data_IF_333927327846
#
_entry.id   IF_333927327846
#
_cell.length_a   1.000
_cell.length_b   1.000
_cell.length_c   1.000
_cell.angle_alpha   90.00
_cell.angle_beta   90.00
_cell.angle_gamma   90.00
#
_symmetry.space_group_name_H-M   'P 1'
#
loop_
_entity.id
_entity.type
_entity.pdbx_description
1 polymer ?
#
# COMPACT_ATOMS: atom_id res chain seq x y z
N UNK A 1 21.39 7.22 4.96
CA UNK A 1 21.10 6.63 3.85
C UNK A 1 19.68 6.76 4.04
N UNK A 2 18.77 6.80 3.10
CA UNK A 2 17.20 6.40 3.43
C UNK A 2 17.14 5.09 2.72
N UNK A 3 16.88 4.42 3.50
CA UNK A 3 16.48 2.94 3.25
C UNK A 3 14.91 2.49 3.33
N UNK A 4 14.27 1.63 3.04
CA UNK A 4 13.38 1.11 3.18
C UNK A 4 13.37 -0.68 3.17
N UNK A 5 12.77 -1.27 3.54
CA UNK A 5 12.55 -2.84 3.24
C UNK A 5 11.25 -2.77 2.96
N UNK A 6 11.60 -3.53 1.44
CA UNK A 6 10.05 -4.20 0.76
C UNK A 6 9.69 -5.78 1.79
N UNK A 7 8.58 -5.92 1.84
CA UNK A 7 8.52 -7.12 2.58
C UNK A 7 6.71 -7.71 1.93
N UNK A 8 7.10 -8.87 0.82
CA UNK A 8 6.00 -9.57 0.46
C UNK A 8 5.71 -11.42 1.26
N UNK A 9 4.34 -10.60 1.89
CA UNK A 9 3.92 -12.22 2.76
C UNK A 9 3.31 -12.85 1.69
N UNK A 10 3.28 -13.85 1.76
CA UNK A 10 1.71 -15.19 1.54
C UNK A 10 0.74 -14.86 1.99
N UNK A 11 -0.37 -15.06 1.35
CA UNK A 11 -1.26 -15.39 2.91
C UNK A 11 -2.04 -16.52 3.33
N UNK A 12 -1.68 -17.17 4.12
CA UNK A 12 -1.79 -18.68 4.48
C UNK A 12 -2.98 -18.84 4.91
N UNK A 13 -3.85 -18.02 5.49
CA UNK A 13 -5.43 -18.80 6.14
C UNK A 13 -6.38 -17.09 5.94
N UNK A 14 -7.70 -17.58 5.80
CA UNK A 14 -8.66 -16.73 5.40
C UNK A 14 -8.33 -15.51 6.74
N UNK A 15 -8.44 -14.02 5.46
CA UNK A 15 -8.07 -13.21 6.22
C UNK A 15 -9.07 -12.08 6.73
N UNK A 16 -9.41 -11.80 8.12
CA UNK A 16 -10.49 -11.02 8.71
C UNK A 16 -10.62 -9.82 8.84
N UNK A 17 -10.94 -8.81 7.53
CA UNK A 17 -10.45 -7.03 7.51
C UNK A 17 -11.07 -6.98 7.03
N UNK A 18 -10.51 -5.75 6.26
CA UNK A 18 -10.65 -4.93 4.87
C UNK A 18 -10.24 -5.86 3.96
N UNK A 19 -11.32 -5.51 2.74
CA UNK A 19 -10.49 -6.72 1.55
C UNK A 19 -9.58 -5.91 0.36
N UNK A 20 -9.45 -4.56 0.93
CA UNK A 20 -8.55 -3.86 -0.22
C UNK A 20 -6.97 -3.57 0.49
N UNK A 21 -6.73 -4.00 2.09
CA UNK A 21 -5.89 -3.83 2.39
C UNK A 21 -5.40 -3.93 3.82
N UNK A 22 -4.52 -4.29 4.51
CA UNK A 22 -4.30 -4.36 5.83
C UNK A 22 -3.64 -3.07 6.37
N UNK A 23 -3.71 -2.73 8.18
CA UNK A 23 -3.25 -1.48 7.92
C UNK A 23 -1.93 -1.48 8.37
N UNK A 24 -1.59 -0.36 8.32
CA UNK A 24 -0.35 -0.59 8.98
C UNK A 24 -0.09 0.03 10.57
N UNK A 25 -0.53 -0.01 11.45
CA UNK A 25 -0.76 -0.39 12.29
C UNK A 25 -1.21 -2.19 12.49
N UNK A 26 -1.90 -2.38 11.74
CA UNK A 26 -2.09 -4.20 12.38
C UNK A 26 -0.76 -4.90 12.04
N UNK A 27 -0.01 -4.61 10.96
CA UNK A 27 0.89 -4.90 10.94
C UNK A 27 2.06 -4.47 11.61
N UNK A 28 2.31 -3.72 12.31
CA UNK A 28 2.98 -3.14 13.16
C UNK A 28 3.09 -3.85 14.79
N UNK A 29 1.45 -4.07 15.32
CA UNK A 29 1.15 -4.84 16.55
C UNK A 29 1.38 -6.32 15.80
N UNK A 30 1.50 -6.94 14.43
CA UNK A 30 1.93 -8.20 14.29
C UNK A 30 3.15 -8.85 14.77
N UNK A 31 4.14 -7.46 14.38
CA UNK A 31 5.99 -7.87 14.64
C UNK A 31 6.51 -7.28 15.36
N UNK A 32 5.53 -6.01 16.32
CA UNK A 32 6.37 -5.28 17.30
C UNK A 32 7.13 -5.65 18.79
N UNK A 33 6.71 -7.14 18.78
CA UNK A 33 6.72 -7.66 20.49
C UNK A 33 7.98 -8.75 19.91
N UNK A 34 8.22 -8.83 18.81
CA UNK A 34 9.68 -10.18 18.21
C UNK A 34 10.47 -8.57 18.04
N UNK A 35 10.79 -8.28 18.02
CA UNK A 35 11.98 -6.66 18.01
C UNK A 35 12.25 -6.21 19.12
N UNK A 36 13.47 -5.34 19.51
CA UNK A 36 14.07 -4.99 20.40
C UNK A 36 13.63 -3.90 20.61
N UNK A 37 13.28 -3.17 21.88
CA UNK A 37 12.50 -2.09 22.12
C UNK A 37 13.16 -0.76 21.19
N UNK A 38 14.29 -0.96 21.28
CA UNK A 38 14.96 0.23 20.39
C UNK A 38 14.54 0.03 18.64
N UNK A 39 14.39 -0.92 18.36
CA UNK A 39 14.03 -1.22 17.09
C UNK A 39 12.40 -0.60 17.00
N UNK A 40 11.74 -1.42 18.13
CA UNK A 40 10.35 -1.24 17.51
C UNK A 40 9.81 0.25 18.16
N UNK A 41 10.74 1.07 18.69
CA UNK A 41 11.06 2.46 18.99
C UNK A 41 10.81 2.97 17.29
N UNK A 42 11.85 2.85 16.85
CA UNK A 42 12.00 3.85 15.72
C UNK A 42 11.05 3.20 14.22
N UNK A 43 10.50 1.67 14.37
CA UNK A 43 10.15 1.32 12.71
C UNK A 43 8.57 1.86 12.46
N UNK A 44 8.64 2.16 11.11
CA UNK A 44 7.33 2.76 10.47
C UNK A 44 6.88 1.51 9.80
N UNK A 45 5.92 1.94 9.65
CA UNK A 45 5.31 0.41 8.51
C UNK A 45 4.47 1.23 7.64
N UNK A 46 4.34 0.76 6.41
CA UNK A 46 3.60 1.25 5.71
C UNK A 46 1.93 0.42 5.74
N UNK A 47 0.84 0.92 4.86
CA UNK A 47 -0.18 -0.49 4.86
C UNK A 47 0.43 -1.27 4.25
N UNK A 48 -0.35 -2.35 4.48
CA UNK A 48 -0.05 -3.51 3.48
C UNK A 48 -1.42 -4.02 2.25
N UNK A 49 -0.73 -3.95 0.72
CA UNK A 49 -1.56 -3.58 -0.15
C UNK A 49 -1.84 -5.62 -0.57
N UNK A 50 -2.81 -5.99 -0.43
CA UNK A 50 -3.36 -7.54 -1.42
C UNK A 50 -2.50 -7.52 -2.88
N UNK A 51 -1.81 -9.05 -3.17
CA UNK A 51 -1.57 -8.58 -5.05
C UNK A 51 -1.97 -10.00 -5.40
N UNK A 52 -2.70 -10.35 -5.99
CA UNK A 52 -2.60 -11.55 -6.80
C UNK A 52 -1.25 -12.18 -7.49
N UNK A 53 -1.17 -13.19 -7.61
CA UNK A 53 0.19 -13.90 -8.29
C UNK A 53 -0.54 -13.96 -9.67
N UNK A 54 -0.12 -13.73 -10.32
CA UNK A 54 -0.43 -13.57 -11.66
C UNK A 54 0.16 -13.12 -12.93
N UNK A 55 -0.40 -13.42 -13.76
CA UNK A 55 0.41 -12.93 -14.91
C UNK A 55 0.25 -11.02 -15.95
N UNK A 56 1.22 -10.39 -16.18
CA UNK A 56 1.24 -8.99 -16.01
C UNK A 56 2.61 -8.72 -17.13
N UNK A 57 2.64 -7.46 -17.10
CA UNK A 57 3.14 -6.31 -17.79
C UNK A 57 3.51 -4.83 -16.80
N UNK A 58 4.75 -4.43 -16.98
CA UNK A 58 5.16 -3.87 -16.19
C UNK A 58 4.77 -2.53 -16.96
N UNK A 59 3.91 -1.56 -16.59
CA UNK A 59 3.87 -0.24 -17.33
C UNK A 59 4.74 0.77 -17.81
N UNK A 60 4.96 1.42 -18.88
CA UNK A 60 5.67 1.86 -19.59
C UNK A 60 6.60 3.09 -18.46
N UNK A 61 6.10 4.03 -17.60
CA UNK A 61 6.74 4.19 -16.44
C UNK A 61 7.42 3.48 -15.79
N UNK A 62 7.77 2.41 -15.45
CA UNK A 62 8.75 1.29 -14.69
C UNK A 62 9.80 1.04 -15.55
N UNK A 63 11.06 1.09 -14.61
CA UNK A 63 12.29 0.63 -15.12
C UNK A 63 12.09 -0.52 -16.18
N UNK A 64 11.91 -1.60 -16.21
CA UNK A 64 11.45 -2.82 -17.14
C UNK A 64 10.34 -2.81 -17.99
N UNK A 65 10.07 -2.12 -18.41
CA UNK A 65 8.39 -1.91 -19.01
C UNK A 65 8.46 -3.56 -19.98
N UNK A 66 6.78 -3.90 -19.81
CA UNK A 66 6.47 -4.97 -20.98
C UNK A 66 6.61 -6.62 -20.22
N UNK A 67 6.32 -7.31 -20.71
CA UNK A 67 5.81 -8.90 -20.22
C UNK A 67 7.06 -9.11 -19.37
N UNK A 68 6.57 -9.04 -17.77
CA UNK A 68 7.05 -9.82 -17.08
C UNK A 68 6.69 -10.81 -16.10
N UNK A 69 6.46 -11.88 -16.52
CA UNK A 69 5.64 -13.19 -16.44
C UNK A 69 4.77 -12.84 -15.32
N UNK A 70 5.00 -14.03 -14.57
CA UNK A 70 3.94 -14.02 -12.95
C UNK A 70 4.22 -13.24 -12.13
N UNK A 71 3.17 -11.79 -11.95
CA UNK A 71 3.98 -11.27 -11.02
C UNK A 71 3.70 -11.46 -9.76
N UNK A 72 3.56 -10.56 -8.24
CA UNK A 72 2.78 -10.91 -7.23
C UNK A 72 3.35 -11.93 -6.00
N UNK A 73 3.88 -12.94 -6.47
CA UNK A 73 4.78 -13.77 -6.00
C UNK A 73 6.16 -14.04 -5.46
N UNK A 74 7.02 -12.83 -6.10
CA UNK A 74 8.04 -12.15 -5.77
C UNK A 74 8.61 -10.72 -5.88
N UNK A 75 9.51 -10.40 -4.94
CA UNK A 75 9.44 -8.61 -5.03
C UNK A 75 10.37 -7.61 -6.67
N UNK A 76 9.57 -7.29 -7.17
CA UNK A 76 10.71 -6.58 -8.44
C UNK A 76 11.43 -6.24 -7.91
N UNK A 77 12.43 -5.70 -8.78
CA UNK A 77 13.74 -4.94 -8.60
C UNK A 77 13.15 -3.25 -8.88
N UNK A 78 14.06 -2.67 -7.70
CA UNK A 78 13.73 -0.96 -8.13
C UNK A 78 14.29 -0.19 -8.03
N UNK A 79 14.08 0.50 -9.93
CA UNK A 79 15.73 1.13 -9.63
C UNK A 79 14.63 2.46 -9.84
N UNK A 80 13.54 2.74 -10.33
CA UNK A 80 12.82 3.86 -10.48
C UNK A 80 11.95 4.23 -9.25
N UNK A 81 11.49 5.51 -9.19
CA UNK A 81 10.48 6.00 -8.37
C UNK A 81 8.74 5.38 -8.34
N UNK A 82 8.58 5.00 -9.88
CA UNK A 82 7.44 3.97 -10.21
C UNK A 82 7.75 2.86 -9.82
N UNK A 83 8.35 2.39 -9.11
CA UNK A 83 8.46 0.75 -9.16
C UNK A 83 7.70 0.41 -7.82
N UNK A 84 8.28 1.31 -7.14
CA UNK A 84 7.81 1.28 -5.60
C UNK A 84 6.02 1.48 -5.63
N UNK A 85 5.65 1.58 -6.40
CA UNK A 85 4.43 1.74 -6.40
C UNK A 85 3.44 0.37 -7.60
N UNK A 86 4.03 -0.11 -7.90
CA UNK A 86 3.95 -1.20 -9.16
C UNK A 86 3.01 -2.36 -8.07
N UNK A 87 3.38 -2.62 -7.09
CA UNK A 87 2.27 -3.45 -5.70
C UNK A 87 1.64 -2.38 -4.53
N UNK A 88 1.00 -1.18 -5.29
CA UNK A 88 0.52 -0.43 -3.98
C UNK A 88 -0.93 0.22 -4.71
N UNK A 89 -1.07 -0.07 -6.07
CA UNK A 89 -2.13 -0.08 -6.71
C UNK A 89 -2.69 -1.47 -7.04
N UNK A 90 -4.52 -1.14 -5.62
CA UNK A 90 -5.45 -2.19 -5.58
C UNK A 90 -5.99 -2.81 -6.97
N UNK A 91 -6.09 -2.02 -8.33
CA UNK A 91 -6.62 -2.19 -9.52
C UNK A 91 -5.26 -3.04 -10.17
N UNK A 92 -4.41 -3.26 -9.68
CA UNK A 92 -3.35 -4.08 -10.37
C UNK A 92 -3.14 -3.99 -12.21
N UNK A 93 -3.04 -2.54 -12.12
CA UNK A 93 -3.00 -2.15 -13.55
C UNK A 93 -2.17 -2.90 -14.56
N UNK A 94 -1.24 -3.73 -14.12
CA UNK A 94 0.08 -4.26 -14.40
C UNK A 94 -0.92 -5.73 -14.87
N UNK A 95 -1.77 -6.12 -14.66
CA UNK A 95 -2.37 -7.74 -14.81
C UNK A 95 -2.16 -7.99 -16.91
N UNK A 96 -2.01 -8.80 -17.21
CA UNK A 96 -2.98 -8.63 -19.14
C UNK A 96 -3.92 -8.43 -19.11
N UNK A 97 -4.58 -7.92 -19.82
CA UNK A 97 -6.15 -7.33 -20.25
C UNK A 97 -6.85 -8.96 -20.36
N UNK A 98 -6.00 -9.99 -21.16
CA UNK A 98 -6.70 -11.32 -20.68
C UNK A 98 -7.04 -11.75 -19.41
N UNK A 99 -6.57 -10.82 -18.55
CA UNK A 99 -7.36 -11.22 -16.86
C UNK A 99 -8.46 -10.21 -16.10
N UNK A 100 -9.10 -10.95 -15.65
CA UNK A 100 -10.38 -10.80 -15.33
C UNK A 100 -10.10 -9.43 -13.85
N UNK A 101 -9.37 -8.32 -14.24
CA UNK A 101 -8.81 -7.42 -13.59
C UNK A 101 -10.22 -7.16 -12.80
N UNK A 102 -11.23 -6.70 -12.52
CA UNK A 102 -12.17 -6.51 -12.00
C UNK A 102 -12.59 -7.64 -11.03
N UNK A 103 -12.53 -9.29 -11.10
CA UNK A 103 -12.39 -9.99 -10.28
C UNK A 103 -11.03 -10.34 -9.50
N UNK A 104 -10.05 -9.73 -9.99
CA UNK A 104 -8.66 -9.87 -9.40
C UNK A 104 -7.96 -8.64 -8.72
N UNK A 105 -8.91 -7.82 -7.93
CA UNK A 105 -9.06 -6.44 -7.24
C UNK A 105 -9.21 -6.92 -6.22
N UNK A 106 -9.72 -8.00 -5.14
CA UNK A 106 -10.11 -7.91 -4.07
C UNK A 106 -9.90 -10.03 -4.00
N UNK A 107 -9.42 -10.38 -2.76
CA UNK A 107 -9.90 -11.33 -2.59
C UNK A 107 -11.20 -12.28 -2.48
N UNK A 108 -11.52 -13.53 -2.58
CA UNK A 108 -12.54 -13.98 -2.32
C UNK A 108 -13.11 -13.84 -1.05
N UNK A 109 -14.68 -13.68 -1.25
CA UNK A 109 -15.31 -13.45 0.25
C UNK A 109 -15.63 -15.26 0.40
N UNK A 110 -15.00 -15.45 1.41
CA UNK A 110 -15.55 -16.68 2.32
C UNK A 110 -16.53 -16.82 3.91
N UNK A 111 -17.09 -17.50 4.51
CA UNK A 111 -17.63 -17.75 5.50
C UNK A 111 -17.48 -18.78 6.31
N UNK A 112 -17.35 -18.58 7.47
CA UNK A 112 -16.29 -19.64 8.67
C UNK A 112 -17.67 -19.57 9.33
N UNK A 113 -18.20 -20.52 9.86
CA UNK A 113 -19.57 -20.60 11.01
C UNK A 113 -20.04 -19.09 11.32
N UNK A 114 -20.49 -18.58 10.20
CA UNK A 114 -21.25 -17.42 10.12
C UNK A 114 -19.68 -15.99 10.22
N UNK A 115 -18.89 -16.44 10.30
CA UNK A 115 -18.01 -14.82 10.30
C UNK A 115 -17.17 -15.04 8.78
N UNK A 116 -17.85 -13.69 8.23
CA UNK A 116 -16.74 -13.46 7.27
C UNK A 116 -15.13 -13.24 7.47
N UNK A 117 -14.78 -13.45 5.91
CA UNK A 117 -13.71 -13.72 5.92
C UNK A 117 -13.13 -13.69 4.10
N UNK A 118 -11.67 -13.29 3.97
CA UNK A 118 -11.03 -13.04 2.83
C UNK A 118 -10.28 -14.52 2.41
N UNK A 119 -10.45 -15.38 1.20
CA UNK A 119 -9.81 -16.63 1.13
C UNK A 119 -8.30 -15.64 0.92
N UNK A 120 -7.55 -16.91 1.03
CA UNK A 120 -5.93 -16.84 0.72
C UNK A 120 -5.67 -16.84 -0.98
N UNK A 121 -6.35 -17.41 -1.29
CA UNK A 121 -6.33 -17.72 -2.89
C UNK A 121 -7.86 -17.72 -3.38
N UNK A 122 -7.66 -17.18 -4.95
CA UNK A 122 -8.99 -17.12 -5.36
C UNK A 122 -9.20 -18.24 -7.06
N UNK A 123 -9.97 -18.57 -7.14
CA UNK A 123 -9.68 -19.66 -8.81
C UNK A 123 -11.40 -18.93 -9.54
N UNK A 124 -9.90 -19.03 -10.76
CA UNK A 124 -10.85 -18.71 -12.04
C UNK A 124 -11.00 -20.03 -12.83
N UNK A 125 -12.37 -19.91 -13.44
CA UNK A 125 -12.67 -20.86 -14.63
C UNK A 125 -12.72 -20.50 -15.84
N UNK A 126 -12.92 -21.59 -16.51
CA UNK A 126 -13.47 -21.73 -17.97
C UNK A 126 -14.47 -22.95 -17.83
N UNK A 127 -14.90 -23.11 -18.71
CA UNK A 127 -16.14 -24.34 -19.18
C UNK A 127 -15.32 -25.68 -19.18
N UNK A 128 -15.56 -26.83 -18.50
CA UNK A 128 -14.96 -28.35 -18.17
C UNK A 128 -14.10 -28.57 -19.01
N UNK A 129 -14.93 -28.31 -20.61
CA UNK A 129 -14.58 -28.75 -21.74
C UNK A 129 -12.61 -28.47 -22.29
N UNK A 130 -12.24 -26.94 -21.65
CA UNK A 130 -11.20 -26.71 -21.95
C UNK A 130 -10.09 -26.93 -21.02
N UNK A 131 -9.12 -26.99 -21.74
CA UNK A 131 -7.91 -27.70 -21.25
C UNK A 131 -7.83 -26.58 -19.92
N UNK A 132 -7.03 -26.96 -19.08
CA UNK A 132 -6.71 -25.95 -17.32
C UNK A 132 -8.08 -25.01 -17.18
N UNK A 133 -9.40 -26.00 -17.33
CA UNK A 133 -10.54 -24.77 -17.20
C UNK A 133 -10.34 -24.41 -15.42
N UNK A 134 -9.54 -24.54 -14.68
CA UNK A 134 -9.75 -23.86 -13.36
C UNK A 134 -8.35 -23.37 -13.11
N UNK A 135 -7.88 -22.17 -12.47
CA UNK A 135 -6.84 -21.98 -12.10
C UNK A 135 -6.66 -21.22 -10.83
N UNK A 136 -5.96 -21.76 -10.10
CA UNK A 136 -5.43 -21.01 -8.94
C UNK A 136 -4.74 -19.94 -8.38
N UNK A 137 -5.44 -18.62 -8.45
CA UNK A 137 -4.53 -17.48 -7.79
C UNK A 137 -4.21 -17.25 -6.70
N UNK A 138 -3.27 -17.43 -6.07
CA UNK A 138 -2.30 -17.19 -4.39
C UNK A 138 -2.71 -15.89 -4.34
N UNK A 139 -3.16 -15.35 -3.27
CA UNK A 139 -2.91 -13.68 -2.92
C UNK A 139 -1.55 -13.71 -1.93
N UNK A 140 -0.94 -12.58 -2.38
CA UNK A 140 -0.17 -12.00 -1.67
C UNK A 140 0.03 -10.51 -0.36
N UNK A 141 0.41 -9.98 0.41
CA UNK A 141 0.71 -8.75 1.03
C UNK A 141 1.75 -8.04 0.73
N UNK A 142 1.88 -6.90 0.07
CA UNK A 142 2.91 -6.28 0.13
C UNK A 142 3.05 -4.67 0.72
N UNK A 143 3.86 -4.88 1.70
CA UNK A 143 4.20 -3.42 2.87
C UNK A 143 5.92 -3.52 2.55
N UNK A 144 5.78 -2.07 3.58
CA UNK A 144 7.48 -2.04 3.08
C UNK A 144 8.01 -0.97 4.71
N UNK A 145 8.53 -1.45 5.62
CA UNK A 145 9.00 -0.85 6.73
C UNK A 145 9.83 -0.05 7.07
N UNK A 146 10.33 0.94 7.41
CA UNK A 146 12.06 1.84 7.13
C UNK A 146 11.89 2.17 8.86
N UNK A 147 13.06 2.86 9.01
CA UNK A 147 13.56 3.45 10.54
C UNK A 147 14.05 4.71 10.31
N UNK A 148 13.45 5.99 10.49
CA UNK A 148 13.81 7.13 10.04
C UNK A 148 14.95 7.22 11.38
N UNK A 149 15.66 7.92 11.18
CA UNK A 149 16.91 8.14 11.32
C UNK A 149 17.84 7.29 12.66
N UNK A 150 17.49 5.90 12.15
CA UNK A 150 18.07 4.54 12.79
C UNK A 150 18.57 3.69 12.05
N UNK A 151 19.18 3.34 10.99
CA UNK A 151 19.40 2.67 9.86
C UNK A 151 19.26 1.00 10.43
N UNK A 152 20.12 1.09 11.44
CA UNK A 152 20.65 0.06 12.52
C UNK A 152 19.42 -1.41 12.61
N UNK A 153 18.22 -0.64 12.16
CA UNK A 153 16.92 -1.53 12.64
C UNK A 153 16.60 -2.22 11.29
N UNK A 154 17.05 -1.90 10.09
CA UNK A 154 16.90 -2.30 8.76
C UNK A 154 18.31 -3.61 8.46
N UNK A 155 17.84 -4.53 7.70
CA UNK A 155 16.89 -5.08 7.62
C UNK A 155 15.96 -6.00 9.05
N UNK A 156 14.99 -5.51 8.85
CA UNK A 156 14.06 -6.49 10.26
C UNK A 156 13.98 -7.95 9.97
N UNK A 157 14.43 -8.85 10.51
CA UNK A 157 14.80 -9.99 10.36
C UNK A 157 13.71 -10.50 10.37
N UNK A 158 14.03 -11.69 8.99
CA UNK A 158 12.83 -12.65 8.14
C UNK A 158 12.56 -13.31 10.21
N UNK A 159 12.97 -13.82 11.16
CA UNK A 159 12.27 -14.38 11.69
C UNK A 159 11.02 -13.43 13.00
N UNK A 160 11.31 -12.15 13.01
CA UNK A 160 10.52 -11.39 13.11
C UNK A 160 9.53 -11.54 12.81
N UNK A 161 9.27 -11.12 11.21
CA UNK A 161 8.38 -11.29 10.13
C UNK A 161 7.47 -12.42 9.98
N UNK A 162 7.86 -13.25 10.27
CA UNK A 162 7.27 -15.00 9.61
C UNK A 162 6.67 -15.10 10.38
N UNK A 163 5.22 -16.02 10.07
CA UNK A 163 4.17 -16.56 10.88
C UNK A 163 3.47 -15.51 11.39
N UNK A 164 3.69 -14.25 11.52
CA UNK A 164 2.60 -13.01 11.91
C UNK A 164 1.08 -13.30 11.91
N UNK A 165 0.42 -12.75 12.54
CA UNK A 165 -1.07 -12.98 12.46
C UNK A 165 -1.66 -11.22 12.57
N UNK A 166 -2.52 -11.15 11.14
CA UNK A 166 -2.82 -9.52 10.89
C UNK A 166 -4.76 -9.85 11.13
N UNK A 167 -5.33 -8.90 11.45
CA UNK A 167 -6.82 -8.79 11.35
C UNK A 167 -7.83 -8.97 12.26
N UNK A 168 -8.91 -9.35 12.40
CA UNK A 168 -9.76 -10.02 13.50
C UNK A 168 -9.61 -11.49 13.62
N UNK A 169 -10.18 -11.94 14.56
CA UNK A 169 -10.04 -13.37 15.18
C UNK A 169 -9.32 -14.70 14.85
N UNK A 170 -7.84 -14.03 14.89
CA UNK A 170 -6.57 -14.62 14.81
C UNK A 170 -6.84 -16.28 16.03
N UNK A 171 -7.37 -15.96 17.19
CA UNK A 171 -7.54 -16.84 18.08
C UNK A 171 -8.72 -17.97 17.21
N UNK A 172 -8.97 -17.81 15.85
CA UNK A 172 -9.57 -18.88 15.37
C UNK A 172 -8.57 -19.43 13.80
N UNK A 173 -7.20 -19.07 14.08
CA UNK A 173 -6.45 -18.96 12.87
C UNK A 173 -6.39 -18.32 11.38
N UNK A 174 -6.80 -17.40 11.65
CA UNK A 174 -7.18 -16.36 10.31
C UNK A 174 -6.18 -14.97 10.48
N UNK A 175 -5.88 -14.39 9.11
CA UNK A 175 -5.03 -13.88 8.81
C UNK A 175 -3.56 -14.16 9.22
N UNK A 176 -3.18 -15.40 8.89
CA UNK A 176 -2.00 -15.91 9.21
C UNK A 176 -0.95 -15.44 7.90
N UNK A 177 -0.07 -15.18 8.20
CA UNK A 177 1.29 -14.67 6.63
C UNK A 177 2.31 -15.39 7.21
N UNK A 178 3.11 -15.48 5.81
CA UNK A 178 4.54 -16.28 5.64
C UNK A 178 5.20 -15.61 4.91
N UNK A 179 6.55 -15.34 5.23
CA UNK A 179 7.81 -14.08 4.46
C UNK A 179 7.65 -14.70 3.02
N UNK A 180 7.32 -14.44 2.26
CA UNK A 180 7.32 -14.71 0.74
C UNK A 180 9.13 -14.36 0.20
N UNK A 181 8.92 -13.10 0.45
CA UNK A 181 10.10 -12.58 -0.56
C UNK A 181 10.67 -11.13 0.44
N UNK A 182 11.84 -10.17 0.40
CA UNK A 182 12.12 -9.21 1.24
C UNK A 182 12.66 -8.37 0.48
N UNK A 183 13.18 -7.13 0.61
CA UNK A 183 14.14 -6.42 -0.59
C UNK A 183 14.27 -5.23 0.37
N UNK A 184 15.75 -4.92 0.59
CA UNK A 184 16.16 -3.57 1.25
C UNK A 184 16.28 -2.83 -0.67
N UNK A 185 15.63 -1.63 -0.18
CA UNK A 185 16.05 -0.69 -0.76
C UNK A 185 16.73 0.82 -0.69
N UNK A 186 17.62 1.34 -1.21
CA UNK A 186 18.07 2.61 -0.79
C UNK A 186 17.48 3.64 -2.10
N UNK A 187 16.73 4.40 -0.84
CA UNK A 187 16.02 5.45 -2.19
C UNK A 187 17.27 6.68 -1.99
N UNK A 188 18.24 6.35 -2.17
CA UNK A 188 19.19 7.76 -2.43
C UNK A 188 19.81 7.18 -3.92
N UNK A 189 19.73 5.77 -4.35
CA UNK A 189 20.16 5.29 -4.95
C UNK A 189 18.94 4.90 -6.30
N UNK A 190 17.70 5.26 -5.48
CA UNK A 190 16.53 5.22 -7.09
C UNK A 190 16.30 6.42 -7.78
N UNK A 191 15.88 6.16 -8.81
CA UNK A 191 15.96 7.65 -9.99
C UNK A 191 14.53 7.68 -9.57
N UNK A 192 14.68 9.54 -9.31
CA UNK A 192 13.45 10.23 -9.35
C UNK A 192 13.26 11.00 -11.21
N UNK A 193 14.08 10.58 -12.09
CA UNK A 193 14.54 11.47 -13.05
C UNK A 193 12.48 11.45 -13.70
N UNK A 194 11.95 10.62 -13.55
CA UNK A 194 10.38 10.57 -14.39
C UNK A 194 9.45 11.80 -13.27
N UNK A 195 10.19 12.26 -12.91
CA UNK A 195 9.36 13.80 -11.94
C UNK A 195 10.30 14.53 -12.36
N UNK A 196 10.95 14.52 -12.89
CA UNK A 196 11.62 15.94 -13.54
C UNK A 196 11.15 16.76 -14.90
N UNK A 197 11.78 17.97 -14.93
CA UNK A 197 10.97 18.91 -15.99
C UNK A 197 9.47 18.74 -16.36
N UNK A 198 8.53 18.51 -15.34
CA UNK A 198 6.97 18.43 -15.76
C UNK A 198 6.71 20.33 -15.09
N UNK A 199 5.89 20.48 -15.56
CA UNK A 199 5.34 22.20 -15.28
C UNK A 199 4.29 21.79 -14.26
N UNK A 200 3.37 20.71 -13.94
CA UNK A 200 2.45 20.34 -13.39
C UNK A 200 2.21 18.86 -13.02
N UNK A 201 1.82 19.25 -11.11
CA UNK A 201 2.17 17.40 -10.43
C UNK A 201 0.88 17.20 -10.21
N UNK A 202 0.63 16.07 -9.69
CA UNK A 202 -0.44 15.94 -8.40
C UNK A 202 -0.08 14.74 -7.64
N UNK A 203 -0.84 15.17 -6.55
CA UNK A 203 -0.26 14.01 -5.63
C UNK A 203 -1.73 12.81 -5.48
N UNK A 204 -1.56 11.68 -5.26
CA UNK A 204 -2.27 10.59 -4.99
C UNK A 204 -2.31 10.20 -3.48
N UNK A 205 -3.19 10.01 -2.91
CA UNK A 205 -3.30 9.80 -1.35
C UNK A 205 -3.06 8.11 -1.19
N UNK A 206 -2.43 7.52 -1.10
CA UNK A 206 -2.62 5.77 -0.98
C UNK A 206 -2.52 5.27 0.14
N UNK A 207 -2.57 6.22 1.18
CA UNK A 207 -3.47 5.45 2.96
C UNK A 207 -3.97 7.59 3.25
N UNK A 208 -4.58 6.98 4.27
CA UNK A 208 -5.54 8.37 4.85
C UNK A 208 -4.20 9.03 5.82
N UNK A 209 -4.44 10.50 5.92
CA UNK A 209 -3.96 11.63 6.17
C UNK A 209 -4.34 12.14 7.56
N UNK A 210 -4.40 11.70 8.75
CA UNK A 210 -4.86 12.06 9.98
C UNK A 210 -4.72 13.81 10.20
N UNK A 211 -5.69 14.06 10.34
CA UNK A 211 -6.20 15.44 11.21
C UNK A 211 -6.39 15.85 12.27
N UNK A 212 -6.81 14.84 12.77
CA UNK A 212 -6.93 14.85 14.45
C UNK A 212 -7.20 13.72 15.11
N UNK A 213 -6.63 13.30 16.42
CA UNK A 213 -6.23 11.43 16.67
C UNK A 213 -6.82 12.16 18.57
N UNK A 214 -7.55 10.69 18.92
CA UNK A 214 -7.85 11.04 20.57
C UNK A 214 -6.45 10.46 21.22
N UNK A 215 -5.32 10.03 20.56
CA UNK A 215 -3.89 9.49 21.13
C UNK A 215 -3.39 11.15 22.18
N UNK A 216 -2.81 10.59 23.30
CA UNK A 216 -2.85 12.10 24.03
C UNK A 216 -1.52 12.59 23.99
N UNK A 217 -1.37 13.81 23.88
CA UNK A 217 -0.28 15.07 22.90
C UNK A 217 -0.14 14.59 21.31
N UNK A 218 -1.39 13.91 20.87
CA UNK A 218 -1.30 13.80 19.20
C UNK A 218 -1.37 15.40 18.48
N UNK A 219 -1.13 16.04 18.04
CA UNK A 219 -1.34 17.80 17.16
C UNK A 219 -2.28 17.34 16.28
N UNK A 220 -3.08 18.46 16.07
CA UNK A 220 -4.15 18.90 15.25
C UNK A 220 -3.13 19.15 13.82
N UNK A 221 -3.61 18.94 13.03
CA UNK A 221 -3.24 19.51 11.66
C UNK A 221 -3.97 19.54 10.97
N UNK A 222 -3.97 20.44 9.95
CA UNK A 222 -4.68 21.15 8.79
C UNK A 222 -4.20 19.97 7.30
N UNK A 223 -5.17 20.16 6.79
CA UNK A 223 -4.66 19.54 5.36
C UNK A 223 -3.12 20.58 5.02
N UNK A 224 -1.81 19.81 4.49
CA UNK A 224 -0.93 20.59 3.68
C UNK A 224 -1.28 21.42 3.23
N UNK A 225 -0.91 23.09 2.87
CA UNK A 225 -1.01 24.17 2.07
C UNK A 225 -0.52 23.87 0.24
N UNK A 226 0.44 22.78 0.14
CA UNK A 226 0.75 22.15 -0.91
C UNK A 226 -0.41 21.08 -1.72
N UNK A 227 -1.39 21.01 -1.31
CA UNK A 227 -2.49 20.18 -1.47
C UNK A 227 -3.72 21.24 -2.22
N UNK A 228 -3.70 21.23 -3.63
CA UNK A 228 -5.15 22.06 -4.48
C UNK A 228 -5.92 21.82 -4.05
N UNK A 229 -6.84 22.21 -4.70
CA UNK A 229 -8.52 21.95 -4.47
C UNK A 229 -8.72 20.69 -5.31
N UNK A 230 -9.29 19.60 -4.63
CA UNK A 230 -10.28 18.66 -5.43
C UNK A 230 -10.32 18.79 -6.73
N UNK A 231 -10.00 18.20 -7.88
CA UNK A 231 -10.37 18.31 -9.06
C UNK A 231 -11.54 17.31 -9.64
N UNK A 232 -12.23 16.74 -8.55
CA UNK A 232 -13.47 15.82 -8.48
C UNK A 232 -14.91 16.46 -8.40
N UNK A 233 -15.27 16.15 -9.59
CA UNK A 233 -16.68 16.87 -9.79
C UNK A 233 -18.25 16.86 -9.04
N UNK A 234 -18.19 16.44 -7.66
CA UNK A 234 -18.73 16.49 -6.66
C UNK A 234 -18.92 17.20 -5.57
N UNK A 235 -19.67 17.30 -5.76
CA UNK A 235 -19.79 19.03 -4.66
C UNK A 235 -20.20 18.32 -3.03
N UNK A 236 -18.83 18.50 -2.65
CA UNK A 236 -19.00 18.24 -1.41
C UNK A 236 -18.01 19.59 -0.93
N UNK A 237 -19.35 20.43 0.24
CA UNK A 237 -18.67 21.79 0.69
C UNK A 237 -17.47 21.59 1.25
N UNK A 238 -16.81 22.67 1.27
CA UNK A 238 -15.24 23.02 1.81
C UNK A 238 -14.31 22.45 0.82
N UNK A 239 -13.17 21.53 1.36
CA UNK A 239 -11.75 21.91 0.42
C UNK A 239 -12.07 20.62 -0.95
N UNK A 240 -13.02 19.92 -0.74
CA UNK A 240 -13.50 18.85 -2.08
C UNK A 240 -12.89 17.35 -1.48
N UNK A 241 -12.13 16.85 0.17
CA UNK A 241 -12.02 16.33 0.32
C UNK A 241 -12.87 15.11 1.15
N UNK A 242 -12.98 14.08 1.13
CA UNK A 242 -13.26 12.98 1.48
C UNK A 242 -13.19 12.58 2.94
N UNK A 243 -13.47 13.33 3.92
CA UNK A 243 -13.32 12.36 5.19
C UNK A 243 -13.66 11.21 5.44
N UNK A 244 -13.27 10.49 6.75
CA UNK A 244 -13.39 9.42 7.07
C UNK A 244 -12.85 9.10 8.45
N UNK A 245 -13.39 8.54 9.29
CA UNK A 245 -13.21 7.94 10.67
C UNK A 245 -12.09 6.77 10.54
N UNK A 246 -11.68 7.15 11.41
CA UNK A 246 -10.48 5.72 11.50
C UNK A 246 -10.00 5.23 13.41
N UNK A 247 -9.84 4.36 12.78
CA UNK A 247 -9.02 3.99 14.77
C UNK A 247 -7.64 3.30 14.42
N UNK A 248 -6.91 3.77 15.29
CA UNK A 248 -5.57 3.24 15.78
C UNK A 248 -5.98 2.54 17.02
N UNK A 249 -5.33 1.24 17.70
CA UNK A 249 -4.94 0.36 18.40
C UNK A 249 -3.56 0.61 18.72
N UNK A 250 -3.81 0.82 20.38
CA UNK A 250 -1.92 0.99 20.72
C UNK A 250 -2.64 0.04 21.82
N UNK A 251 -1.24 0.09 22.80
CA UNK A 251 -1.20 -0.75 24.32
C UNK A 251 -1.83 0.56 25.25
N UNK A 252 -2.55 1.76 25.21
CA UNK A 252 -3.15 2.25 25.55
C UNK A 252 -4.53 2.79 25.41
N UNK A 253 -5.04 2.09 24.60
CA UNK A 253 -6.63 1.64 23.92
C UNK A 253 -6.32 1.94 22.66
N UNK A 254 -7.93 2.05 22.58
CA UNK A 254 -8.39 2.56 20.96
C UNK A 254 -8.43 3.97 21.00
N UNK A 255 -8.31 4.75 19.70
CA UNK A 255 -8.22 5.58 19.84
C UNK A 255 -8.88 6.38 18.12
N UNK A 256 -10.22 7.21 18.24
CA UNK A 256 -10.56 7.28 16.94
C UNK A 256 -9.42 8.74 16.54
N UNK A 257 -9.80 8.54 14.90
CA UNK A 257 -9.32 9.26 14.46
C UNK A 257 -9.97 10.12 13.13
N UNK A 258 -9.86 11.47 12.78
CA UNK A 258 -10.78 12.09 11.73
C UNK A 258 -9.48 12.24 10.54
N UNK A 259 -9.58 11.82 9.78
CA UNK A 259 -8.60 12.08 8.85
C UNK A 259 -9.61 12.17 7.15
N UNK A 260 -8.22 12.73 6.44
CA UNK A 260 -8.52 12.40 4.84
C UNK A 260 -8.74 11.26 4.58
N UNK A 261 -9.66 10.39 3.83
CA UNK A 261 -9.62 9.92 3.29
C UNK A 261 -8.60 9.15 1.97
N UNK A 262 -7.75 7.92 1.59
CA UNK A 262 -6.98 7.83 0.76
C UNK A 262 -8.22 7.39 -0.28
N UNK A 263 -7.09 7.35 -2.04
CA UNK A 263 -7.60 7.27 -3.02
C UNK A 263 -7.80 8.53 -3.72
N UNK A 264 -7.52 10.15 -3.15
CA UNK A 264 -7.90 11.42 -3.36
C UNK A 264 -6.74 11.44 -4.20
N UNK A 265 -6.38 11.89 -5.91
CA UNK A 265 -5.53 12.82 -6.67
C UNK A 265 -6.50 14.64 -6.34
N UNK A 266 -5.19 15.63 -6.06
CA UNK A 266 -5.22 16.40 -5.97
C UNK A 266 -3.93 17.21 -6.62
N UNK A 267 -4.02 18.50 -7.25
CA UNK A 267 -3.22 19.20 -8.02
C UNK A 267 -1.99 19.16 -6.81
N UNK A 268 -0.59 19.00 -6.87
CA UNK A 268 0.78 19.28 -6.18
C UNK A 268 0.80 21.34 -6.18
N UNK A 269 0.63 21.89 -5.61
CA UNK A 269 1.51 23.39 -5.33
C UNK A 269 2.34 23.85 -4.98
N UNK A 270 3.12 22.45 -3.80
CA UNK A 270 4.37 22.83 -3.64
C UNK A 270 5.06 23.37 -4.95
N UNK A 271 6.63 23.56 -4.51
CA UNK A 271 8.05 23.82 -5.15
C UNK A 271 9.36 23.08 -5.31
N UNK A 272 8.91 21.61 -4.44
CA UNK A 272 10.24 20.29 -4.62
C UNK A 272 8.87 18.92 -4.43
N UNK A 273 8.62 18.59 -6.08
CA UNK A 273 8.06 17.36 -6.30
C UNK A 273 8.90 16.10 -5.92
N UNK A 274 10.00 16.33 -5.91
CA UNK A 274 11.07 15.28 -5.97
C UNK A 274 11.58 15.11 -3.98
N UNK A 275 11.33 16.18 -3.18
CA UNK A 275 11.40 16.03 -2.14
C UNK A 275 10.17 15.42 -1.12
N UNK A 276 8.86 16.16 -1.90
CA UNK A 276 7.87 15.68 -1.71
C UNK A 276 7.47 14.24 -1.68
N UNK A 277 7.97 13.68 -3.00
CA UNK A 277 7.79 12.38 -3.21
C UNK A 277 8.73 11.29 -2.16
N UNK A 278 9.63 12.05 -1.87
CA UNK A 278 10.74 11.13 -0.95
C UNK A 278 9.62 11.17 0.27
N UNK A 279 9.33 12.41 1.02
CA UNK A 279 9.04 12.21 1.97
C UNK A 279 7.28 11.36 2.33
N UNK A 280 6.34 11.27 0.78
CA UNK A 280 5.44 10.57 0.63
C UNK A 280 5.39 9.19 1.10
N UNK A 281 7.05 8.36 0.24
CA UNK A 281 7.24 6.90 0.72
C UNK A 281 6.98 6.92 1.92
N UNK A 282 7.98 7.88 2.76
CA UNK A 282 8.65 8.26 4.12
C UNK A 282 7.40 8.28 5.06
N UNK A 283 6.10 8.61 4.10
CA UNK A 283 4.76 8.94 5.03
C UNK A 283 5.06 10.21 5.55
N UNK A 284 4.03 11.11 5.84
CA UNK A 284 3.46 12.79 6.19
C UNK A 284 2.46 12.66 7.44
N UNK A 285 2.97 13.40 8.10
CA UNK A 285 1.78 13.93 9.47
C UNK A 285 2.24 12.39 10.61
N UNK A 286 1.50 13.36 11.53
CA UNK A 286 1.61 13.02 12.71
C UNK A 286 1.58 11.33 13.39
N UNK A 287 0.92 10.31 12.41
CA UNK A 287 0.76 9.02 12.38
C UNK A 287 1.58 8.15 11.33
N UNK A 288 2.64 8.71 10.65
CA UNK A 288 3.39 8.31 9.51
C UNK A 288 4.05 6.96 10.22
N UNK A 289 4.36 6.15 11.47
CA UNK A 289 4.78 5.14 11.68
C UNK A 289 3.48 4.48 11.58
N UNK A 290 2.31 4.40 11.99
CA UNK A 290 1.50 3.71 11.80
C UNK A 290 0.52 3.34 10.22
N UNK A 291 1.87 3.86 9.16
CA UNK A 291 1.00 3.72 8.11
C UNK A 291 0.31 4.67 7.20
N UNK A 292 -0.39 6.04 8.17
CA UNK A 292 -1.09 6.86 7.71
C UNK A 292 -0.03 8.21 6.87
N UNK A 293 -0.53 8.71 5.98
CA UNK A 293 -0.02 9.70 5.15
C UNK A 293 1.39 9.41 4.15
N UNK A 294 0.99 8.41 3.57
CA UNK A 294 1.33 7.95 2.02
C UNK A 294 0.50 8.34 1.28
N UNK A 295 1.62 8.76 0.04
CA UNK A 295 1.44 9.82 -1.07
C UNK A 295 2.24 9.26 -2.02
N UNK A 296 1.82 9.43 -3.29
CA UNK A 296 2.63 9.50 -4.86
C UNK A 296 2.75 10.72 -5.14
N UNK A 297 3.39 11.55 -5.77
CA UNK A 297 3.71 12.56 -6.48
C UNK A 297 4.05 12.11 -8.11
N UNK A 298 2.68 12.54 -8.91
CA UNK A 298 3.05 12.06 -10.23
C UNK A 298 2.89 13.64 -11.34
N UNK A 299 3.42 13.49 -11.91
CA UNK A 299 3.20 14.57 -13.25
C UNK A 299 1.68 14.70 -13.97
N UNK A 300 1.14 15.43 -14.18
CA UNK A 300 0.08 15.65 -14.17
C UNK A 300 -0.85 15.45 -15.39
N UNK A 301 -0.19 15.23 -16.31
CA UNK A 301 -0.56 14.47 -17.67
C UNK A 301 0.00 13.13 -17.92
N UNK A 302 0.03 12.69 -16.08
CA UNK A 302 0.28 10.73 -16.22
C UNK A 302 -0.98 10.12 -15.60
N UNK A 303 -1.91 9.80 -16.40
CA UNK A 303 -2.95 9.40 -16.23
C UNK A 303 -2.87 7.69 -15.53
N UNK A 304 -3.50 7.75 -14.43
CA UNK A 304 -3.22 6.87 -13.64
C UNK A 304 -3.62 5.10 -14.59
N UNK A 305 -4.75 5.28 -15.86
CA UNK A 305 -5.36 4.73 -16.29
C UNK A 305 -4.50 4.42 -17.79
N UNK A 306 -3.95 3.91 -18.47
CA UNK A 306 -2.95 4.19 -19.54
C UNK A 306 -4.23 3.96 -20.59
N UNK A 307 -4.42 5.24 -21.83
CA UNK A 307 -4.95 4.82 -22.95
C UNK A 307 -6.19 5.88 -22.58
N UNK A 308 -6.79 6.45 -21.38
CA UNK A 308 -7.79 7.29 -20.98
C UNK A 308 -7.82 8.69 -21.44
N UNK A 309 -6.27 8.84 -21.67
CA UNK A 309 -6.17 10.52 -22.24
C UNK A 309 -6.24 10.21 -24.15
N UNK A 310 -6.02 9.47 -24.32
CA UNK A 310 -5.73 9.33 -26.05
C UNK A 310 -7.50 9.13 -26.53
N UNK A 311 -8.25 9.35 -25.33
CA UNK A 311 -9.98 9.28 -26.38
C UNK A 311 -10.15 10.36 -25.71
N UNK A 312 -9.77 11.98 -25.73
CA UNK A 312 -10.44 13.14 -25.25
C UNK A 312 -9.84 14.35 -26.84
#
# INVERSE_FOLDING_TARGET
>A
MTQIQQVLFEVESPYAGRPYHVSGNALFNAFADQVSGAARGAVHVSHGVFVPSEYGEFPAAHSSPGYAGKLGGSLPEVEAYADLFLYRDAAHRWLLDSRPRDAQNTLDVQTHGGRWAFAPESFFGVPEHHRNSKRRVPWFLHCYVHAPGNDSVLPVSTDALDGIQVGGQRNYGFGELSVADTQLVDLDEVSFDGLRGHDEFSIELLSPFVLQSGVSGADRQSVPSWWGASRAGEVVDGDGLRRRGERLVTSDGVFELATVDHGHVVPYTGTDPVGTARNGIMRVGTHSRFGFGELRVRPADADRVPGRGEEL
#
